data_IF_423808905881
#
_entry.id   IF_423808905881
#
_cell.length_a   1.000
_cell.length_b   1.000
_cell.length_c   1.000
_cell.angle_alpha   90.00
_cell.angle_beta   90.00
_cell.angle_gamma   90.00
#
_symmetry.space_group_name_H-M   'P 1'
#
loop_
_entity.id
_entity.type
_entity.pdbx_description
1 polymer ?
#
# COMPACT_ATOMS: atom_id res chain seq x y z
N UNK A 1 -42.53 30.74 -18.40
CA UNK A 1 -41.69 30.22 -18.33
C UNK A 1 -40.19 31.12 -18.87
N UNK A 2 -39.50 31.98 -18.70
CA UNK A 2 -38.37 32.68 -19.63
C UNK A 2 -36.91 31.78 -19.46
N UNK A 3 -37.07 31.13 -20.16
CA UNK A 3 -35.86 29.90 -20.35
C UNK A 3 -36.01 28.58 -20.84
N UNK A 4 -37.52 28.25 -21.87
CA UNK A 4 -37.11 27.75 -22.87
C UNK A 4 -37.00 28.29 -24.45
N UNK A 5 -36.73 29.76 -24.53
CA UNK A 5 -36.27 30.15 -25.74
C UNK A 5 -35.17 30.02 -26.17
N UNK A 6 -34.17 29.62 -25.30
CA UNK A 6 -32.50 30.04 -25.53
C UNK A 6 -31.87 28.93 -26.01
N UNK A 7 -32.40 27.69 -26.37
CA UNK A 7 -32.26 26.28 -27.03
C UNK A 7 -33.26 26.27 -28.99
N UNK A 8 -34.05 26.49 -28.73
CA UNK A 8 -35.08 26.00 -29.81
C UNK A 8 -34.55 27.26 -30.76
N UNK A 9 -33.94 28.12 -30.76
CA UNK A 9 -33.20 29.05 -31.49
C UNK A 9 -31.60 29.14 -32.25
N UNK A 10 -31.26 28.21 -31.40
CA UNK A 10 -29.39 27.72 -31.60
C UNK A 10 -29.96 26.96 -33.24
N UNK A 11 -28.61 27.19 -34.01
CA UNK A 11 -28.25 26.27 -35.07
C UNK A 11 -27.89 25.11 -34.62
N UNK A 12 -28.21 23.93 -34.85
CA UNK A 12 -27.93 22.77 -34.10
C UNK A 12 -26.53 22.17 -34.25
N UNK A 13 -25.65 23.10 -35.04
CA UNK A 13 -24.11 22.70 -34.74
C UNK A 13 -23.65 22.89 -33.69
N UNK A 14 -24.13 24.25 -32.93
CA UNK A 14 -23.92 24.83 -31.79
C UNK A 14 -24.37 24.32 -30.39
N UNK A 15 -25.48 23.50 -30.42
CA UNK A 15 -25.78 22.45 -29.46
C UNK A 15 -25.38 21.54 -29.60
N UNK A 16 -24.37 20.77 -30.38
CA UNK A 16 -23.74 19.63 -30.79
C UNK A 16 -22.57 20.14 -30.20
N UNK A 17 -21.49 21.46 -30.83
CA UNK A 17 -20.79 21.93 -30.11
C UNK A 17 -20.34 21.73 -28.30
N UNK A 18 -21.09 22.73 -27.90
CA UNK A 18 -21.75 22.77 -26.27
C UNK A 18 -21.97 21.55 -25.83
N UNK A 19 -23.01 20.51 -25.88
CA UNK A 19 -22.86 18.85 -25.81
C UNK A 19 -21.58 18.47 -26.00
N UNK A 20 -20.99 17.92 -26.90
CA UNK A 20 -19.68 17.83 -27.05
C UNK A 20 -18.55 18.25 -25.75
N UNK A 21 -18.61 19.68 -25.96
CA UNK A 21 -17.40 19.95 -25.08
C UNK A 21 -18.48 19.68 -23.20
N UNK A 22 -19.50 19.15 -23.15
CA UNK A 22 -19.54 18.73 -21.93
C UNK A 22 -19.21 17.98 -21.71
N UNK A 23 -19.71 16.69 -22.56
CA UNK A 23 -19.26 15.04 -22.52
C UNK A 23 -17.57 15.24 -22.18
N UNK A 24 -17.00 16.52 -22.94
CA UNK A 24 -15.77 16.04 -23.09
C UNK A 24 -15.30 16.70 -21.44
N UNK A 25 -15.43 17.41 -20.92
CA UNK A 25 -15.41 17.90 -19.31
C UNK A 25 -15.44 17.04 -18.60
N UNK A 26 -17.00 16.42 -18.85
CA UNK A 26 -17.24 15.38 -18.01
C UNK A 26 -16.73 14.20 -17.83
N UNK A 27 -16.04 13.94 -18.96
CA UNK A 27 -15.21 12.57 -19.11
C UNK A 27 -13.56 12.74 -18.60
N UNK A 28 -12.99 14.21 -19.13
CA UNK A 28 -12.37 14.75 -18.09
C UNK A 28 -11.88 14.63 -16.62
N UNK A 29 -13.14 14.91 -16.09
CA UNK A 29 -13.35 14.82 -14.89
C UNK A 29 -13.46 13.35 -13.95
N UNK A 30 -14.21 12.93 -14.71
CA UNK A 30 -14.42 10.87 -14.07
C UNK A 30 -13.00 10.29 -14.72
N UNK A 31 -12.24 10.68 -15.86
CA UNK A 31 -10.98 10.37 -15.58
C UNK A 31 -9.64 10.79 -14.64
N UNK A 32 -9.50 12.21 -14.20
CA UNK A 32 -9.19 12.41 -13.35
C UNK A 32 -9.29 11.97 -11.80
N UNK A 33 -10.52 11.80 -11.62
CA UNK A 33 -11.06 11.39 -10.44
C UNK A 33 -10.68 9.70 -9.86
N UNK A 34 -11.05 9.00 -11.32
CA UNK A 34 -10.25 7.32 -10.88
C UNK A 34 -8.75 7.91 -11.57
N UNK A 35 -8.19 8.61 -11.67
CA UNK A 35 -6.69 8.21 -11.51
C UNK A 35 -6.28 9.01 -10.26
N UNK A 36 -6.74 9.69 -9.61
CA UNK A 36 -6.51 9.98 -8.25
C UNK A 36 -6.76 9.19 -6.86
N UNK A 37 -8.15 8.43 -7.11
CA UNK A 37 -8.39 7.16 -6.31
C UNK A 37 -7.43 6.21 -6.78
N UNK A 38 -7.20 5.69 -7.65
CA UNK A 38 -6.18 4.87 -7.82
C UNK A 38 -4.55 5.04 -7.62
N UNK A 39 -4.51 6.24 -7.71
CA UNK A 39 -2.92 7.04 -7.21
C UNK A 39 -2.84 6.80 -5.30
N UNK A 40 -3.85 7.27 -4.92
CA UNK A 40 -4.33 6.61 -3.35
C UNK A 40 -4.15 5.44 -2.92
N UNK A 41 -4.86 4.41 -3.80
CA UNK A 41 -4.71 3.14 -3.64
C UNK A 41 -3.29 2.27 -3.66
N UNK A 42 -2.98 2.34 -5.02
CA UNK A 42 -1.81 2.71 -5.07
C UNK A 42 -0.54 2.94 -3.90
N UNK A 43 -0.73 4.52 -3.59
CA UNK A 43 0.19 4.43 -2.45
C UNK A 43 0.25 4.27 -1.54
N UNK A 44 -1.37 3.42 -1.12
CA UNK A 44 -1.82 3.18 0.18
C UNK A 44 -1.18 1.50 0.46
N UNK A 45 -1.25 0.82 -0.75
CA UNK A 45 -0.70 -0.60 -1.16
C UNK A 45 0.96 -0.50 -0.86
N UNK A 46 1.39 0.60 -1.70
CA UNK A 46 2.75 0.55 -1.72
C UNK A 46 3.37 1.15 -0.28
N UNK A 47 2.76 1.63 0.61
CA UNK A 47 3.43 2.04 1.62
C UNK A 47 3.03 0.83 2.81
N UNK A 48 1.85 0.09 2.50
CA UNK A 48 1.77 -1.38 3.33
C UNK A 48 2.85 -2.56 3.06
N UNK A 49 3.38 -2.23 1.53
CA UNK A 49 4.50 -2.96 1.13
C UNK A 49 5.63 -2.55 1.72
N UNK A 50 5.98 -1.35 1.67
CA UNK A 50 7.73 -0.75 2.14
C UNK A 50 7.59 -1.08 3.89
N UNK A 51 6.03 -0.62 4.48
CA UNK A 51 6.06 -1.37 5.88
C UNK A 51 6.15 -3.26 6.37
N UNK A 52 6.30 -3.44 4.97
CA UNK A 52 6.47 -5.03 5.28
C UNK A 52 7.98 -5.10 4.87
N UNK A 53 8.74 -4.69 4.01
CA UNK A 53 9.98 -4.90 3.71
C UNK A 53 10.76 -4.34 4.79
N UNK A 54 10.65 -3.24 5.30
CA UNK A 54 11.02 -2.80 6.30
C UNK A 54 11.25 -3.83 7.52
N UNK A 55 9.67 -4.45 7.78
CA UNK A 55 9.90 -5.57 9.13
C UNK A 55 10.11 -6.89 8.68
N UNK A 56 10.50 -7.11 7.65
CA UNK A 56 10.76 -8.12 6.80
C UNK A 56 12.65 -8.04 6.93
N UNK A 57 13.19 -7.12 6.33
CA UNK A 57 14.02 -6.68 6.41
C UNK A 57 14.96 -6.76 7.71
N UNK A 58 14.45 -6.66 8.76
CA UNK A 58 14.96 -6.39 9.82
C UNK A 58 14.66 -7.96 10.55
N UNK A 59 14.24 -8.89 10.01
CA UNK A 59 13.99 -9.82 10.73
C UNK A 59 14.49 -11.30 10.02
N UNK A 60 15.09 -10.70 8.75
CA UNK A 60 16.41 -11.52 8.05
C UNK A 60 17.66 -11.57 8.86
N UNK A 61 18.10 -9.67 9.19
CA UNK A 61 19.10 -9.49 9.72
C UNK A 61 19.06 -10.17 11.10
N UNK A 62 18.09 -10.24 11.56
CA UNK A 62 18.26 -10.55 13.17
C UNK A 62 18.67 -12.36 13.41
N UNK A 63 17.90 -13.19 11.75
CA UNK A 63 17.96 -14.63 11.37
C UNK A 63 19.78 -14.88 11.54
N UNK A 64 20.01 -14.07 10.35
CA UNK A 64 21.22 -13.78 9.90
C UNK A 64 22.58 -13.94 11.04
N UNK A 65 22.27 -12.50 11.93
CA UNK A 65 23.02 -12.32 13.18
C UNK A 65 23.19 -13.73 14.40
N UNK A 66 21.97 -14.65 14.30
CA UNK A 66 21.53 -15.26 15.10
C UNK A 66 22.45 -16.63 14.51
N UNK A 67 22.45 -16.57 13.59
CA UNK A 67 23.05 -17.92 12.32
C UNK A 67 24.78 -17.57 12.54
N UNK A 68 24.97 -16.64 12.73
CA UNK A 68 26.66 -16.33 12.74
C UNK A 68 27.50 -16.90 13.68
N UNK A 69 28.48 -17.93 13.10
CA UNK A 69 28.94 -18.64 13.35
C UNK A 69 30.70 -17.77 14.96
N UNK A 70 30.06 -16.25 14.18
CA UNK A 70 30.50 -15.42 15.66
C UNK A 70 29.69 -15.42 16.95
N UNK A 71 30.13 -15.76 18.22
CA UNK A 71 29.25 -15.48 19.71
C UNK A 71 28.75 -14.14 19.49
N UNK A 72 29.66 -13.87 19.64
CA UNK A 72 29.29 -12.05 19.73
C UNK A 72 27.97 -11.71 19.03
N UNK A 73 27.88 -12.14 17.85
CA UNK A 73 26.48 -11.68 16.57
C UNK A 73 25.85 -12.63 16.80
N UNK A 74 25.97 -14.00 17.24
CA UNK A 74 25.09 -14.95 17.37
C UNK A 74 24.52 -14.34 18.93
N UNK A 75 24.57 -13.95 19.82
CA UNK A 75 23.90 -13.64 21.31
C UNK A 75 23.18 -12.15 20.83
N UNK A 76 23.28 -11.03 20.12
CA UNK A 76 22.94 -9.80 19.53
C UNK A 76 21.83 -10.60 18.54
N UNK A 77 21.83 -11.51 17.72
CA UNK A 77 20.83 -11.93 17.17
C UNK A 77 19.97 -12.86 17.80
N UNK A 78 20.19 -13.69 18.66
CA UNK A 78 19.31 -13.90 19.95
C UNK A 78 18.26 -12.84 20.51
N UNK A 79 19.07 -12.03 21.23
CA UNK A 79 18.88 -10.87 22.09
C UNK A 79 17.43 -10.40 21.08
N UNK A 80 17.75 -10.02 19.56
CA UNK A 80 17.25 -9.48 18.98
C UNK A 80 15.61 -10.22 18.44
N UNK A 81 16.34 -11.14 18.66
CA UNK A 81 14.75 -12.20 18.56
C UNK A 81 13.81 -12.26 19.28
N UNK A 82 14.48 -12.68 20.46
CA UNK A 82 13.17 -12.23 21.47
C UNK A 82 13.36 -11.44 21.33
N UNK A 83 13.13 -10.23 21.19
CA UNK A 83 13.27 -8.47 21.77
C UNK A 83 11.64 -8.70 20.62
N UNK A 84 12.02 -8.88 19.70
CA UNK A 84 11.09 -9.30 18.26
C UNK A 84 9.83 -9.84 18.61
N UNK A 85 10.21 -11.27 19.24
CA UNK A 85 8.89 -12.33 19.86
C UNK A 85 7.63 -10.93 20.44
N UNK A 86 8.03 -10.40 21.72
CA UNK A 86 7.72 -9.65 22.09
C UNK A 86 6.88 -8.15 21.18
N UNK A 87 7.21 -8.09 20.55
CA UNK A 87 6.76 -6.59 19.27
C UNK A 87 5.85 -6.44 18.78
N UNK A 88 5.50 -8.43 18.35
CA UNK A 88 4.15 -8.64 17.82
C UNK A 88 4.23 -7.55 16.07
N UNK A 89 5.33 -7.22 15.51
CA UNK A 89 5.56 -6.65 14.43
C UNK A 89 4.91 -7.21 12.89
N UNK A 90 4.95 -8.82 12.63
CA UNK A 90 4.32 -9.51 11.99
C UNK A 90 3.18 -9.61 11.71
N UNK A 91 2.09 -9.02 11.06
CA UNK A 91 0.38 -9.08 10.44
C UNK A 91 0.21 -10.05 9.45
N UNK A 92 -0.64 -10.53 9.87
CA UNK A 92 -1.46 -11.59 8.54
C UNK A 92 -0.22 -12.70 8.40
N UNK A 93 -0.25 -13.28 7.24
CA UNK A 93 0.43 -15.00 6.60
C UNK A 93 2.04 -15.19 6.95
N UNK A 94 2.70 -13.78 7.26
CA UNK A 94 3.93 -14.02 7.46
C UNK A 94 4.27 -14.40 9.25
N UNK A 95 3.40 -13.79 10.38
CA UNK A 95 3.12 -14.24 11.52
C UNK A 95 3.20 -15.51 11.91
N UNK A 96 2.35 -16.65 11.43
CA UNK A 96 2.91 -17.68 11.79
C UNK A 96 4.22 -18.67 11.20
N UNK A 97 4.98 -18.00 10.02
CA UNK A 97 6.19 -18.17 9.59
C UNK A 97 7.10 -18.08 10.60
N UNK A 98 7.39 -16.25 10.79
CA UNK A 98 7.99 -15.35 11.64
C UNK A 98 8.18 -16.19 13.05
N UNK A 99 6.66 -16.29 13.73
CA UNK A 99 6.77 -17.10 14.95
C UNK A 99 7.15 -18.58 14.84
N UNK A 100 7.37 -19.04 14.24
CA UNK A 100 8.19 -20.47 14.39
C UNK A 100 9.49 -20.48 14.08
N UNK A 101 10.07 -19.50 12.98
CA UNK A 101 11.29 -19.35 12.70
C UNK A 101 11.72 -18.76 14.69
N UNK A 102 11.11 -17.72 14.96
CA UNK A 102 11.25 -17.19 15.93
C UNK A 102 11.69 -18.04 17.31
N UNK A 103 10.45 -19.04 17.43
CA UNK A 103 10.37 -19.88 18.48
C UNK A 103 11.45 -21.22 18.25
N UNK A 104 11.70 -21.33 17.22
CA UNK A 104 13.09 -22.22 16.89
C UNK A 104 14.37 -21.35 17.43
N UNK A 105 14.19 -20.32 17.17
CA UNK A 105 15.84 -19.59 17.33
C UNK A 105 16.13 -19.60 19.01
N UNK A 106 14.87 -18.88 19.85
CA UNK A 106 14.74 -18.29 21.38
C UNK A 106 14.55 -19.82 21.79
N UNK A 107 14.10 -21.14 21.29
CA UNK A 107 13.53 -22.05 22.08
C UNK A 107 12.06 -21.99 22.94
N UNK A 108 11.20 -20.92 22.18
CA UNK A 108 10.09 -20.82 22.90
C UNK A 108 9.16 -21.34 22.39
N UNK A 109 9.19 -22.49 22.25
CA UNK A 109 7.84 -23.35 21.28
C UNK A 109 6.61 -23.69 21.93
#
# INVERSE_FOLDING_TARGET
>A
MPGQEGLDGWPPAAVAVVAAALCTAAFTLLAAFVGGLWAVLRWRRDVAREERDRAWGRFVWIVDQACDGDVGRAEVGLLGADAMYDMQMLREDDAVLGTMVLGLITGRG
#
